data_IF_367721280188
#
_entry.id   IF_367721280188
#
_cell.length_a   1.000
_cell.length_b   1.000
_cell.length_c   1.000
_cell.angle_alpha   90.00
_cell.angle_beta   90.00
_cell.angle_gamma   90.00
#
_symmetry.space_group_name_H-M   'P 1'
#
loop_
_entity.id
_entity.type
_entity.pdbx_description
1 polymer ?
#
# COMPACT_ATOMS: atom_id res chain seq x y z
N UNK A 1 9.71 34.15 -3.88
CA UNK A 1 10.65 33.59 -3.46
C UNK A 1 11.30 32.55 -4.60
N UNK A 2 10.22 31.58 -4.93
CA UNK A 2 11.44 30.62 -5.60
C UNK A 2 12.79 31.44 -6.86
N UNK A 3 12.53 32.39 -6.98
CA UNK A 3 13.10 33.39 -8.10
C UNK A 3 14.19 33.58 -7.64
N UNK A 4 14.55 34.13 -6.20
CA UNK A 4 15.70 33.73 -5.11
C UNK A 4 16.87 32.69 -5.26
N UNK A 5 16.20 31.77 -5.01
CA UNK A 5 17.19 30.01 -5.12
C UNK A 5 18.03 30.24 -6.12
N UNK A 6 19.16 29.89 -6.62
CA UNK A 6 20.04 29.60 -7.38
C UNK A 6 20.35 28.84 -8.26
N UNK A 7 19.61 27.59 -7.70
CA UNK A 7 18.84 26.75 -9.06
C UNK A 7 18.20 26.63 -8.98
N UNK A 8 17.34 27.44 -9.15
CA UNK A 8 15.63 27.15 -10.14
C UNK A 8 15.53 28.85 -10.93
N UNK A 9 15.63 28.50 -12.36
CA UNK A 9 15.35 29.96 -13.48
C UNK A 9 13.73 29.24 -13.97
N UNK A 10 13.25 30.59 -14.69
CA UNK A 10 12.67 30.75 -14.78
C UNK A 10 12.36 31.66 -16.50
N UNK A 11 11.09 31.19 -17.08
CA UNK A 11 11.24 32.38 -18.61
C UNK A 11 10.66 33.62 -18.31
N UNK A 12 11.47 34.33 -18.81
CA UNK A 12 12.37 34.17 -20.24
C UNK A 12 13.95 34.36 -19.53
N UNK A 13 14.03 34.41 -18.48
CA UNK A 13 15.88 34.33 -17.88
C UNK A 13 16.31 33.31 -17.65
N UNK A 14 16.01 32.24 -17.85
CA UNK A 14 16.79 31.11 -18.31
C UNK A 14 18.52 30.69 -19.45
N UNK A 15 19.19 30.76 -18.51
CA UNK A 15 20.62 30.60 -19.09
C UNK A 15 20.45 29.53 -20.40
N UNK A 16 20.76 30.14 -21.38
CA UNK A 16 21.46 29.11 -22.76
C UNK A 16 21.49 27.72 -22.46
N UNK A 17 22.95 27.85 -21.72
CA UNK A 17 23.60 26.53 -21.50
C UNK A 17 22.89 25.49 -20.23
N UNK A 18 22.10 26.14 -20.00
CA UNK A 18 21.10 25.32 -18.67
C UNK A 18 20.06 24.83 -19.63
N UNK A 19 19.53 25.08 -20.46
CA UNK A 19 18.23 25.02 -21.47
C UNK A 19 19.07 23.86 -22.05
N UNK A 20 20.29 24.43 -23.19
CA UNK A 20 20.57 23.02 -23.88
C UNK A 20 20.88 21.74 -22.83
N UNK A 21 21.33 21.76 -21.26
CA UNK A 21 21.36 20.61 -20.85
C UNK A 21 20.04 19.45 -20.36
N UNK A 22 18.95 20.76 -20.24
CA UNK A 22 17.43 20.46 -20.32
C UNK A 22 16.91 19.61 -21.60
N UNK A 23 17.25 20.03 -22.70
CA UNK A 23 16.63 19.74 -24.18
C UNK A 23 17.94 17.90 -24.05
N UNK A 24 18.88 17.53 -23.35
CA UNK A 24 19.56 16.76 -23.88
C UNK A 24 18.34 15.36 -23.02
N UNK A 25 17.31 14.83 -22.18
CA UNK A 25 16.45 14.31 -21.84
C UNK A 25 15.04 14.68 -22.05
N UNK A 26 14.85 16.01 -22.57
CA UNK A 26 13.28 16.35 -22.71
C UNK A 26 13.08 15.31 -23.77
N UNK A 27 11.66 14.63 -24.50
CA UNK A 27 11.29 14.06 -25.06
C UNK A 27 11.37 14.78 -26.50
N UNK A 28 11.52 14.28 -27.67
CA UNK A 28 11.36 15.31 -29.49
C UNK A 28 9.87 15.72 -29.15
N UNK A 29 10.24 17.10 -29.76
CA UNK A 29 8.56 17.72 -30.03
C UNK A 29 8.89 18.87 -29.13
N UNK A 30 9.69 19.18 -27.58
CA UNK A 30 9.46 20.29 -26.96
C UNK A 30 10.47 21.29 -27.12
N UNK A 31 10.30 22.34 -27.63
CA UNK A 31 11.50 23.74 -27.89
C UNK A 31 11.70 24.30 -26.43
N UNK A 32 12.77 24.58 -26.56
CA UNK A 32 13.24 25.23 -25.86
C UNK A 32 12.68 26.44 -24.92
N UNK A 33 11.85 27.07 -26.00
CA UNK A 33 11.14 28.23 -25.71
C UNK A 33 9.86 27.76 -24.60
N UNK A 34 9.21 26.44 -24.59
CA UNK A 34 7.67 25.87 -24.15
C UNK A 34 8.23 25.84 -22.74
N UNK A 35 9.67 26.03 -22.29
CA UNK A 35 10.50 25.57 -21.21
C UNK A 35 9.91 26.94 -19.95
N UNK A 36 8.94 27.17 -19.53
CA UNK A 36 8.46 28.14 -18.02
C UNK A 36 9.38 27.96 -17.28
N UNK A 37 9.78 26.64 -16.59
CA UNK A 37 10.76 26.59 -15.52
C UNK A 37 11.36 25.71 -15.46
N UNK A 38 13.60 25.85 -14.79
CA UNK A 38 14.25 25.04 -15.00
C UNK A 38 14.35 24.81 -13.29
N UNK A 39 14.56 23.58 -12.70
CA UNK A 39 15.85 23.27 -11.85
C UNK A 39 16.92 22.68 -11.89
N UNK A 40 18.24 22.92 -11.45
CA UNK A 40 19.13 22.01 -12.12
C UNK A 40 19.46 21.47 -11.00
N UNK A 41 19.34 20.13 -10.79
CA UNK A 41 19.60 19.07 -9.53
C UNK A 41 20.98 18.61 -9.76
N UNK A 42 22.13 19.21 -11.08
CA UNK A 42 23.06 18.40 -10.94
C UNK A 42 24.27 19.64 -10.20
N UNK A 43 25.43 18.60 -9.78
CA UNK A 43 25.99 19.15 -9.16
C UNK A 43 27.45 20.07 -9.54
N UNK A 44 27.67 19.57 -11.06
CA UNK A 44 28.10 21.01 -11.81
C UNK A 44 27.45 21.43 -12.77
N UNK A 45 26.14 21.72 -11.93
CA UNK A 45 25.05 23.35 -12.98
C UNK A 45 25.00 22.97 -14.28
N UNK A 46 24.96 21.51 -14.90
CA UNK A 46 24.96 21.28 -16.20
C UNK A 46 23.17 21.10 -16.66
N UNK A 47 22.65 21.08 -15.97
CA UNK A 47 21.33 20.57 -15.86
C UNK A 47 20.31 19.71 -16.73
N UNK A 48 21.37 18.67 -16.82
CA UNK A 48 20.85 17.25 -17.09
C UNK A 48 20.59 16.48 -16.59
N UNK A 49 20.33 16.88 -15.25
CA UNK A 49 19.09 15.97 -14.36
C UNK A 49 18.48 17.39 -13.70
N UNK A 50 17.22 17.00 -12.98
CA UNK A 50 16.52 17.72 -12.35
C UNK A 50 14.86 17.75 -12.85
N UNK A 51 14.85 19.06 -12.87
CA UNK A 51 12.97 19.50 -13.65
C UNK A 51 12.49 20.69 -14.36
N UNK A 52 12.11 20.10 -15.22
CA UNK A 52 11.13 21.07 -16.62
C UNK A 52 9.82 20.85 -16.28
N UNK A 53 9.38 22.78 -16.58
CA UNK A 53 8.15 22.86 -16.34
C UNK A 53 7.73 23.48 -17.80
N UNK A 54 6.76 23.21 -18.46
CA UNK A 54 5.76 23.83 -19.39
C UNK A 54 4.91 24.28 -18.98
N UNK A 55 3.99 24.58 -20.11
CA UNK A 55 2.70 24.89 -19.93
C UNK A 55 1.15 24.33 -19.46
N UNK A 56 1.90 22.52 -20.03
CA UNK A 56 1.01 21.56 -19.75
C UNK A 56 1.85 20.41 -19.12
N UNK A 57 3.37 20.51 -18.90
CA UNK A 57 4.26 19.04 -18.73
C UNK A 57 5.13 19.54 -17.59
N UNK A 58 5.00 18.47 -16.64
CA UNK A 58 6.04 18.70 -15.46
C UNK A 58 6.96 17.50 -15.68
N UNK A 59 8.45 17.50 -16.66
CA UNK A 59 9.18 16.92 -16.80
C UNK A 59 10.54 16.57 -15.52
N UNK A 60 10.69 15.18 -15.60
CA UNK A 60 11.66 15.12 -14.38
C UNK A 60 12.65 13.84 -14.82
N UNK A 61 13.68 14.53 -14.42
CA UNK A 61 15.41 13.15 -14.51
C UNK A 61 15.97 12.97 -13.13
N UNK A 62 15.98 11.89 -12.66
CA UNK A 62 17.54 11.76 -12.08
C UNK A 62 18.70 11.46 -12.40
N UNK A 63 19.81 11.97 -11.51
CA UNK A 63 21.23 11.96 -12.40
C UNK A 63 21.99 10.85 -12.93
N UNK A 64 21.16 9.94 -12.64
CA UNK A 64 21.47 8.29 -13.38
C UNK A 64 20.18 7.41 -14.21
N UNK A 65 19.05 8.77 -13.85
CA UNK A 65 17.29 7.77 -14.28
C UNK A 65 16.91 8.02 -15.37
N UNK A 66 15.98 7.27 -15.75
CA UNK A 66 15.01 7.49 -17.31
C UNK A 66 14.74 8.86 -16.70
N UNK A 67 13.77 9.49 -17.44
CA UNK A 67 13.18 11.02 -17.92
C UNK A 67 11.80 10.27 -17.01
N UNK A 68 11.15 11.24 -16.41
CA UNK A 68 9.62 10.83 -16.33
C UNK A 68 8.86 12.34 -16.28
N UNK A 69 7.67 12.18 -16.87
CA UNK A 69 6.71 13.13 -17.44
C UNK A 69 5.34 13.00 -16.66
N UNK A 70 4.78 14.25 -16.18
CA UNK A 70 3.65 14.66 -15.56
C UNK A 70 3.06 15.61 -16.11
N UNK A 71 1.71 15.57 -16.69
CA UNK A 71 1.00 16.00 -17.46
C UNK A 71 0.31 17.03 -15.74
N UNK A 72 0.55 18.24 -16.26
CA UNK A 72 0.09 19.27 -14.58
C UNK A 72 -1.27 18.65 -14.69
N UNK A 73 -2.38 18.71 -15.52
CA UNK A 73 -3.85 18.98 -15.54
C UNK A 73 -4.10 17.62 -14.77
N UNK A 74 -3.10 16.46 -14.71
CA UNK A 74 -3.01 15.14 -13.31
C UNK A 74 -2.92 15.43 -12.26
N UNK A 75 -1.93 16.48 -11.69
CA UNK A 75 -1.00 16.25 -10.72
C UNK A 75 -2.31 17.51 -9.78
N UNK A 76 -2.81 16.63 -8.71
CA UNK A 76 -3.65 17.86 -8.18
C UNK A 76 -3.40 17.64 -6.70
N UNK A 77 -1.98 17.41 -6.43
CA UNK A 77 -1.37 17.66 -4.85
C UNK A 77 0.07 17.58 -5.40
N UNK A 78 0.76 18.31 -4.91
CA UNK A 78 2.28 18.35 -4.59
C UNK A 78 2.50 18.59 -2.81
N UNK A 79 3.37 17.30 -2.27
CA UNK A 79 3.38 17.26 -0.88
C UNK A 79 4.95 17.36 -1.03
N UNK A 80 5.67 18.12 0.12
CA UNK A 80 6.75 18.01 0.62
C UNK A 80 7.54 16.72 1.06
N UNK A 81 8.54 16.08 1.19
CA UNK A 81 8.93 15.03 1.23
C UNK A 81 10.20 15.19 1.71
N UNK A 82 10.46 16.21 3.25
CA UNK A 82 11.46 16.42 4.14
C UNK A 82 11.84 15.74 4.92
N UNK A 83 13.07 14.89 4.67
CA UNK A 83 13.68 13.76 5.71
C UNK A 83 15.19 14.54 6.31
N UNK A 84 15.44 14.31 7.28
CA UNK A 84 16.94 14.51 7.61
C UNK A 84 17.93 14.08 6.55
N UNK A 85 17.88 13.45 5.37
CA UNK A 85 18.50 13.79 4.24
C UNK A 85 17.61 13.60 2.76
N UNK A 86 16.41 13.13 2.92
CA UNK A 86 15.56 13.48 1.71
C UNK A 86 15.26 15.17 1.79
N UNK A 87 15.24 15.52 -0.05
CA UNK A 87 14.67 16.88 -0.17
C UNK A 87 14.00 16.70 -1.43
N UNK A 88 12.74 16.43 -1.31
CA UNK A 88 12.10 15.83 -2.19
C UNK A 88 10.55 16.66 -2.62
N UNK A 89 9.95 16.20 -3.31
CA UNK A 89 8.02 16.42 -3.36
C UNK A 89 7.93 15.41 -3.62
N UNK A 90 6.92 15.37 -3.43
CA UNK A 90 5.47 14.01 -4.03
C UNK A 90 4.70 13.88 -4.89
N UNK A 91 4.00 14.14 -5.68
CA UNK A 91 3.18 14.07 -6.47
C UNK A 91 1.99 13.19 -6.13
N UNK A 92 0.85 13.45 -5.73
CA UNK A 92 -0.24 12.83 -5.76
C UNK A 92 -0.27 11.83 -4.91
N UNK A 93 0.78 12.27 -3.73
CA UNK A 93 1.32 11.07 -2.92
C UNK A 93 1.89 9.47 -3.67
N UNK A 94 2.28 9.51 -4.80
CA UNK A 94 2.47 8.39 -5.31
C UNK A 94 4.16 8.74 -5.68
N UNK A 95 4.33 9.28 -6.51
CA UNK A 95 5.75 9.77 -7.27
C UNK A 95 6.57 10.60 -6.43
N UNK A 96 7.62 10.18 -6.04
CA UNK A 96 8.50 10.92 -5.62
C UNK A 96 9.62 11.64 -6.32
N UNK A 97 10.06 12.54 -6.58
CA UNK A 97 11.25 13.61 -7.58
C UNK A 97 12.08 14.20 -6.02
N UNK A 98 13.37 13.37 -5.72
CA UNK A 98 14.23 13.74 -4.85
C UNK A 98 15.15 14.77 -5.64
N UNK A 99 15.89 15.67 -4.84
CA UNK A 99 16.48 16.52 -4.98
C UNK A 99 17.89 16.84 -4.36
N UNK A 100 18.86 16.70 -4.75
CA UNK A 100 20.41 16.49 -4.33
C UNK A 100 20.80 18.15 -3.92
N UNK A 101 20.49 19.06 -5.12
CA UNK A 101 20.76 20.49 -4.83
C UNK A 101 19.94 21.11 -4.57
N UNK A 102 19.05 20.94 -3.87
CA UNK A 102 17.72 21.96 -3.22
C UNK A 102 17.92 21.62 -2.38
N UNK A 103 17.48 23.18 -1.03
CA UNK A 103 17.74 23.38 0.06
C UNK A 103 15.81 23.22 1.43
N UNK A 104 15.52 23.12 1.64
CA UNK A 104 14.69 22.41 2.49
C UNK A 104 13.33 23.76 2.28
N UNK A 105 13.70 24.77 2.19
CA UNK A 105 13.33 25.85 2.29
C UNK A 105 12.62 26.16 0.77
N UNK A 106 13.66 26.20 -0.20
CA UNK A 106 13.23 25.98 -1.56
C UNK A 106 12.36 24.75 -2.11
N UNK A 107 12.83 23.39 -1.72
CA UNK A 107 11.23 22.25 -2.13
C UNK A 107 10.06 22.49 -0.99
N UNK A 108 9.79 23.09 0.09
CA UNK A 108 8.53 23.50 0.67
C UNK A 108 8.13 24.93 -0.62
N UNK A 109 8.49 25.71 -0.52
CA UNK A 109 8.02 26.78 -2.02
C UNK A 109 7.93 26.12 -3.30
N UNK A 110 8.79 25.15 -3.91
CA UNK A 110 7.99 24.79 -4.82
C UNK A 110 6.81 23.57 -4.75
N UNK A 111 6.90 22.89 -3.59
CA UNK A 111 5.94 22.29 -3.45
C UNK A 111 4.72 23.32 -3.52
N UNK A 112 4.59 24.31 -2.52
CA UNK A 112 3.58 25.16 -2.39
C UNK A 112 2.95 26.13 -3.94
N UNK A 113 4.10 26.71 -4.57
CA UNK A 113 4.10 26.72 -6.03
C UNK A 113 3.48 25.84 -7.08
N UNK A 114 4.01 24.72 -6.91
CA UNK A 114 3.11 23.68 -8.21
C UNK A 114 1.62 23.48 -7.76
N UNK A 115 1.43 22.81 -6.31
CA UNK A 115 -0.30 23.67 -5.86
C UNK A 115 -0.76 24.99 -6.16
N UNK A 116 -0.30 25.80 -6.49
CA UNK A 116 -1.03 26.97 -6.35
C UNK A 116 -0.93 26.96 -8.35
N UNK A 117 -0.08 26.58 -9.02
CA UNK A 117 -0.63 25.71 -10.51
C UNK A 117 -1.28 25.16 -10.53
N UNK A 118 -1.33 23.93 -10.28
CA UNK A 118 -2.32 23.10 -10.47
C UNK A 118 -3.90 23.70 -9.70
N UNK A 119 -3.90 24.55 -8.41
CA UNK A 119 -4.90 24.91 -8.24
C UNK A 119 -5.54 26.16 -9.26
N UNK A 120 -4.62 27.37 -9.67
CA UNK A 120 -4.86 27.75 -10.89
C UNK A 120 -5.73 27.82 -11.65
N UNK A 121 -5.73 26.61 -12.38
CA UNK A 121 -7.16 26.20 -13.01
C UNK A 121 -8.50 25.42 -12.81
N UNK A 122 -8.51 25.71 -11.28
CA UNK A 122 -10.05 25.01 -10.43
C UNK A 122 -10.59 26.73 -9.86
N UNK A 123 -10.40 27.63 -10.30
CA UNK A 123 -11.07 28.71 -9.94
C UNK A 123 -12.51 28.26 -10.79
N UNK A 124 -13.21 27.53 -10.33
CA UNK A 124 -14.70 27.60 -9.79
C UNK A 124 -15.29 26.30 -9.38
N UNK A 125 -15.13 26.40 -8.03
CA UNK A 125 -16.31 26.04 -7.57
C UNK A 125 -15.64 25.54 -5.98
N UNK A 126 -16.16 26.60 -4.95
CA UNK A 126 -16.02 26.35 -3.75
C UNK A 126 -17.88 25.83 -3.73
N UNK A 127 -17.98 24.67 -3.52
CA UNK A 127 -18.88 23.38 -2.92
C UNK A 127 -18.01 22.51 -1.79
N UNK A 128 -18.99 22.38 -1.10
CA UNK A 128 -18.50 21.60 0.21
C UNK A 128 -18.03 20.20 -0.30
N UNK A 129 -17.17 20.16 0.41
CA UNK A 129 -16.45 18.79 0.49
C UNK A 129 -17.01 17.59 0.07
N UNK A 130 -17.31 17.33 -0.91
CA UNK A 130 -17.67 15.70 -1.89
C UNK A 130 -16.76 15.03 -2.28
N UNK A 131 -16.55 13.68 -1.34
CA UNK A 131 -16.02 13.06 -1.77
C UNK A 131 -15.72 12.50 -3.20
N UNK A 132 -14.63 12.40 -3.56
CA UNK A 132 -14.47 12.10 -5.28
C UNK A 132 -15.17 10.93 -5.27
N UNK A 133 -15.76 10.34 -6.80
CA UNK A 133 -16.74 9.49 -6.97
C UNK A 133 -15.64 8.29 -7.35
N UNK A 134 -14.55 8.29 -7.27
CA UNK A 134 -13.61 7.46 -7.89
C UNK A 134 -12.66 6.76 -6.36
N UNK A 135 -12.89 7.36 -5.70
CA UNK A 135 -12.53 7.30 -4.24
C UNK A 135 -13.98 6.53 -3.45
N UNK A 136 -14.33 7.39 -3.64
CA UNK A 136 -15.78 6.42 -3.11
C UNK A 136 -15.90 5.18 -3.71
N UNK A 137 -15.67 4.86 -4.97
CA UNK A 137 -16.04 3.69 -5.55
C UNK A 137 -15.28 2.41 -4.91
N UNK A 138 -13.73 3.06 -4.93
CA UNK A 138 -12.82 2.03 -4.11
C UNK A 138 -12.87 1.74 -2.73
N UNK A 139 -13.07 2.51 -2.06
CA UNK A 139 -13.78 2.16 -0.47
C UNK A 139 -14.95 1.39 -0.59
N UNK A 140 -15.79 1.80 -1.24
CA UNK A 140 -17.28 0.94 -1.25
C UNK A 140 -16.72 -1.12 -1.72
N UNK A 141 -16.09 -0.62 -2.90
CA UNK A 141 -15.39 -1.95 -3.33
C UNK A 141 -14.65 -2.86 -1.98
N UNK A 142 -14.15 -2.08 -1.64
CA UNK A 142 -12.53 -2.77 -0.29
C UNK A 142 -13.87 -3.14 0.60
N UNK A 143 -14.69 -2.45 1.11
CA UNK A 143 -15.20 -2.49 2.31
C UNK A 143 -16.32 -3.52 1.99
N UNK A 144 -16.72 -3.85 0.76
CA UNK A 144 -17.27 -5.54 0.31
C UNK A 144 -16.36 -6.41 -0.13
N UNK A 145 -15.21 -6.38 -0.53
CA UNK A 145 -14.14 -7.69 -0.48
C UNK A 145 -14.04 -7.78 1.17
N UNK A 146 -13.58 -6.98 1.95
CA UNK A 146 -12.86 -7.36 3.40
C UNK A 146 -14.48 -8.11 4.40
N UNK A 147 -15.46 -7.01 4.08
CA UNK A 147 -16.83 -7.93 4.80
C UNK A 147 -17.72 -9.23 3.47
N UNK A 148 -17.02 -9.80 2.61
CA UNK A 148 -17.29 -10.51 1.63
C UNK A 148 -17.95 -12.31 2.43
N UNK A 149 -16.74 -12.33 3.38
CA UNK A 149 -17.31 -13.37 3.96
C UNK A 149 -18.20 -13.77 5.19
N UNK A 150 -18.27 -12.58 5.76
CA UNK A 150 -18.68 -12.29 7.29
C UNK A 150 -20.40 -11.73 6.92
N UNK A 151 -19.95 -11.29 5.76
CA UNK A 151 -21.71 -10.02 5.76
C UNK A 151 -21.70 -8.97 6.88
N UNK A 152 -20.83 -8.50 7.59
CA UNK A 152 -20.95 -7.90 8.49
C UNK A 152 -19.67 -6.74 9.40
N UNK A 153 -19.37 -6.19 10.19
CA UNK A 153 -18.46 -5.22 10.13
C UNK A 153 -18.22 -6.55 11.52
N UNK A 154 -16.62 -6.78 11.90
CA UNK A 154 -15.84 -7.36 12.52
C UNK A 154 -14.45 -6.42 13.40
N UNK A 155 -14.29 -6.26 14.64
CA UNK A 155 -12.99 -5.83 14.79
C UNK A 155 -11.92 -5.62 13.80
N UNK A 156 -11.57 -6.75 13.58
CA UNK A 156 -10.67 -7.06 12.44
C UNK A 156 -11.30 -6.24 11.10
N UNK A 157 -12.20 -6.40 10.89
CA UNK A 157 -12.33 -5.42 9.37
C UNK A 157 -12.76 -3.73 9.95
N UNK A 158 -12.90 -3.75 10.41
CA UNK A 158 -13.05 -2.14 10.99
C UNK A 158 -11.09 -1.74 11.32
N UNK A 159 -10.60 -2.59 11.35
CA UNK A 159 -9.34 -2.34 11.68
C UNK A 159 -8.45 -2.18 9.82
N UNK A 160 -8.97 -3.03 9.28
CA UNK A 160 -8.25 -3.62 7.87
C UNK A 160 -8.86 -2.25 7.10
N UNK A 161 -9.91 -2.12 6.65
CA UNK A 161 -10.37 -0.79 6.29
C UNK A 161 -9.97 0.58 6.43
N UNK A 162 -9.96 1.06 8.03
CA UNK A 162 -9.38 2.17 8.43
C UNK A 162 -7.92 2.28 8.49
N UNK A 163 -7.54 0.84 8.77
CA UNK A 163 -5.53 1.10 7.96
C UNK A 163 -5.23 1.34 6.69
N UNK A 164 -6.49 0.45 6.18
CA UNK A 164 -6.01 0.45 4.28
C UNK A 164 -6.15 1.79 3.80
N UNK A 165 -6.92 2.68 4.83
CA UNK A 165 -7.12 3.94 4.12
C UNK A 165 -6.95 5.16 5.02
N UNK A 166 -5.75 4.68 5.99
CA UNK A 166 -4.93 5.68 7.12
C UNK A 166 -4.44 6.78 6.48
N UNK A 167 -4.02 6.61 5.21
CA UNK A 167 -2.95 7.36 4.61
C UNK A 167 -3.51 8.77 3.66
N UNK A 168 -4.99 8.18 3.60
CA UNK A 168 -6.01 9.11 2.84
C UNK A 168 -6.30 10.64 4.03
N UNK A 169 -5.64 11.40 3.93
CA UNK A 169 -5.59 12.72 4.72
C UNK A 169 -6.53 13.73 4.16
N UNK A 170 -8.05 13.16 3.46
CA UNK A 170 -8.72 13.91 3.32
C UNK A 170 -10.01 13.95 4.16
N UNK A 171 -10.66 15.12 4.69
CA UNK A 171 -11.56 14.99 5.36
C UNK A 171 -13.15 14.56 5.39
N UNK A 172 -13.30 14.50 3.81
CA UNK A 172 -14.22 13.79 3.44
C UNK A 172 -14.57 12.08 3.36
N UNK A 173 -13.16 11.60 2.87
CA UNK A 173 -13.49 10.23 2.63
C UNK A 173 -12.85 10.07 4.45
N UNK A 174 -12.52 10.42 5.35
CA UNK A 174 -12.47 10.37 6.81
C UNK A 174 -13.69 9.78 7.36
N UNK A 175 -14.45 10.89 7.05
CA UNK A 175 -15.79 11.21 7.65
C UNK A 175 -17.08 10.06 6.47
N UNK A 176 -16.26 9.82 5.74
CA UNK A 176 -17.27 8.83 4.54
C UNK A 176 -17.05 7.47 5.38
N UNK A 177 -16.03 6.97 5.12
CA UNK A 177 -15.55 5.59 5.84
C UNK A 177 -16.51 5.76 7.22
N UNK A 178 -15.76 6.62 7.98
CA UNK A 178 -16.54 6.63 9.62
C UNK A 178 -18.11 6.65 9.19
N UNK A 179 -18.46 7.02 8.42
CA UNK A 179 -20.16 6.61 8.15
C UNK A 179 -20.37 5.33 8.32
N UNK A 180 -19.76 5.11 6.84
CA UNK A 180 -19.83 3.37 6.36
C UNK A 180 -19.56 1.87 7.40
N UNK A 181 -18.78 2.39 8.63
CA UNK A 181 -18.62 2.01 9.23
C UNK A 181 -19.38 1.92 10.61
N UNK A 182 -20.63 3.10 10.90
CA UNK A 182 -21.55 2.58 11.58
C UNK A 182 -22.74 2.08 11.19
N UNK A 183 -22.75 1.93 9.95
CA UNK A 183 -23.93 1.15 9.10
C UNK A 183 -23.22 -0.50 8.96
N UNK A 184 -24.75 -1.27 8.84
CA UNK A 184 -24.32 -2.69 8.26
C UNK A 184 -23.84 -2.83 7.31
N UNK A 185 -22.77 -3.40 6.64
CA UNK A 185 -22.09 -3.52 5.06
C UNK A 185 -23.53 -3.88 4.31
N UNK A 186 -24.18 -3.30 3.42
CA UNK A 186 -25.16 -3.56 2.32
C UNK A 186 -24.55 -3.21 1.11
N UNK A 187 -23.61 -4.06 0.30
CA UNK A 187 -23.63 -3.46 -0.69
C UNK A 187 -23.78 -4.26 -1.86
N UNK A 188 -24.03 -4.64 -3.16
CA UNK A 188 -24.82 -4.30 -4.67
C UNK A 188 -23.35 -4.60 -5.16
N UNK A 189 -22.90 -6.26 -5.15
CA UNK A 189 -21.75 -6.02 -5.91
C UNK A 189 -21.72 -5.73 -7.75
N UNK A 190 -22.98 -5.68 -8.20
CA UNK A 190 -23.30 -5.39 -9.52
C UNK A 190 -23.25 -3.92 -9.87
N UNK A 191 -23.79 -3.21 -9.38
CA UNK A 191 -24.19 -1.93 -8.92
C UNK A 191 -22.74 -1.27 -8.63
N UNK A 192 -21.73 -1.87 -7.51
CA UNK A 192 -20.58 -1.90 -7.93
C UNK A 192 -19.61 -1.48 -8.97
N UNK A 193 -19.57 -2.87 -9.37
CA UNK A 193 -19.27 -3.09 -10.85
C UNK A 193 -19.62 -2.27 -11.91
N UNK A 194 -20.36 -1.71 -12.01
CA UNK A 194 -21.06 -0.40 -13.34
C UNK A 194 -21.05 0.58 -12.62
N UNK A 195 -20.54 1.19 -11.19
CA UNK A 195 -20.04 2.40 -10.64
C UNK A 195 -18.38 2.14 -10.97
N UNK A 196 -17.59 1.46 -10.76
CA UNK A 196 -16.32 0.74 -11.49
C UNK A 196 -16.17 0.86 -13.03
N UNK A 197 -16.90 0.73 -13.47
CA UNK A 197 -16.77 0.53 -15.16
C UNK A 197 -16.94 2.13 -15.68
N UNK A 198 -17.74 3.29 -15.26
CA UNK A 198 -18.09 4.59 -15.61
C UNK A 198 -16.31 5.33 -15.21
N UNK A 199 -15.61 4.87 -14.46
CA UNK A 199 -14.15 5.05 -13.97
C UNK A 199 -13.22 5.12 -15.63
N UNK A 200 -13.50 4.13 -16.57
CA UNK A 200 -12.69 3.63 -17.22
C UNK A 200 -12.11 5.01 -18.39
N UNK A 201 -13.55 5.66 -18.59
CA UNK A 201 -13.15 6.59 -19.52
C UNK A 201 -12.88 7.78 -18.78
N UNK A 202 -12.40 8.34 -17.41
CA UNK A 202 -12.45 9.01 -16.63
C UNK A 202 -10.59 9.01 -16.63
N UNK A 203 -10.32 7.60 -15.68
CA UNK A 203 -9.02 7.44 -15.14
C UNK A 203 -8.01 6.88 -16.40
N UNK A 204 -6.63 7.28 -16.10
CA UNK A 204 -5.46 6.76 -16.77
C UNK A 204 -5.36 5.64 -16.70
N UNK A 205 -5.10 4.26 -17.63
CA UNK A 205 -4.78 3.11 -17.26
C UNK A 205 -3.87 2.44 -16.51
N UNK A 206 -3.05 3.12 -15.79
CA UNK A 206 -2.35 2.77 -14.76
C UNK A 206 -2.87 3.02 -13.54
N UNK A 207 -3.23 3.85 -13.00
CA UNK A 207 -4.56 3.95 -12.19
C UNK A 207 -5.33 3.01 -12.04
N UNK A 208 -6.13 2.47 -13.05
CA UNK A 208 -7.62 1.29 -13.13
C UNK A 208 -6.37 0.12 -12.61
N UNK A 209 -5.07 -0.15 -13.19
CA UNK A 209 -4.44 -1.24 -12.68
C UNK A 209 -3.80 -1.13 -11.08
N UNK A 210 -3.56 0.23 -11.00
CA UNK A 210 -3.41 0.17 -9.23
C UNK A 210 -5.09 0.09 -8.09
N UNK A 211 -5.63 0.06 -8.79
CA UNK A 211 -7.04 0.41 -8.54
C UNK A 211 -7.17 -1.22 -8.07
N UNK A 212 -7.09 -1.97 -8.85
CA UNK A 212 -7.41 -3.53 -9.31
C UNK A 212 -6.20 -4.34 -8.36
N UNK A 213 -4.73 -4.14 -8.54
CA UNK A 213 -3.75 -4.05 -6.88
C UNK A 213 -4.26 -3.94 -6.00
N UNK A 214 -5.10 -2.98 -5.62
CA UNK A 214 -5.18 -2.66 -4.02
C UNK A 214 -6.74 -3.50 -3.73
N UNK A 215 -7.22 -3.59 -4.96
CA UNK A 215 -9.16 -4.54 -4.96
C UNK A 215 -8.67 -6.20 -4.08
N UNK A 216 -7.63 -6.27 -4.92
CA UNK A 216 -6.66 -7.63 -4.61
C UNK A 216 -6.04 -7.82 -3.65
N UNK A 217 -5.99 -6.72 -3.29
CA UNK A 217 -5.08 -6.77 -1.14
C UNK A 217 -6.25 -6.85 -1.02
N UNK A 218 -7.15 -5.87 -0.70
CA UNK A 218 -9.04 -6.33 0.32
C UNK A 218 -9.70 -7.34 0.09
N UNK A 219 -9.23 -8.15 -0.83
CA UNK A 219 -9.97 -9.31 -1.26
C UNK A 219 -9.07 -10.18 -0.28
N UNK A 220 -7.75 -10.08 -0.14
CA UNK A 220 -7.02 -11.13 0.86
C UNK A 220 -6.85 -10.69 2.51
N UNK A 221 -6.91 -9.70 2.74
CA UNK A 221 -7.73 -9.28 4.16
C UNK A 221 -8.99 -9.49 3.92
N UNK A 222 -9.95 -9.56 3.33
CA UNK A 222 -11.32 -10.32 3.50
C UNK A 222 -11.74 -11.61 3.73
N UNK A 223 -10.05 -12.08 3.38
CA UNK A 223 -9.74 -13.64 3.52
C UNK A 223 -10.87 -14.34 2.66
N UNK A 224 -10.95 -13.61 1.68
CA UNK A 224 -11.57 -14.50 0.29
C UNK A 224 -10.70 -15.34 -0.50
N UNK A 225 -10.67 -16.90 -0.47
CA UNK A 225 -10.46 -17.66 -1.21
C UNK A 225 -9.29 -17.14 -2.79
N UNK A 226 -8.40 -18.07 -2.79
CA UNK A 226 -7.60 -17.10 -4.09
C UNK A 226 -8.37 -17.94 -5.47
N UNK A 227 -9.48 -18.86 -5.62
CA UNK A 227 -9.92 -18.81 -6.87
C UNK A 227 -11.43 -18.10 -6.91
N UNK A 228 -11.94 -17.62 -5.93
CA UNK A 228 -12.96 -16.25 -5.63
C UNK A 228 -12.73 -14.86 -6.37
N UNK A 229 -10.89 -14.92 -5.85
CA UNK A 229 -10.12 -13.60 -5.85
C UNK A 229 -9.79 -13.41 -6.92
N UNK A 230 -9.55 -14.73 -8.07
CA UNK A 230 -9.57 -14.82 -9.51
C UNK A 230 -10.86 -14.13 -10.42
N UNK A 231 -11.65 -14.60 -9.90
CA UNK A 231 -13.28 -14.24 -10.48
C UNK A 231 -13.16 -12.74 -10.37
N UNK A 232 -13.12 -12.39 -9.49
CA UNK A 232 -13.27 -11.05 -9.29
C UNK A 232 -12.59 -10.19 -10.01
N UNK A 233 -11.31 -10.33 -9.77
CA UNK A 233 -9.85 -9.89 -10.70
C UNK A 233 -10.19 -9.64 -12.20
N UNK A 234 -10.87 -10.91 -12.41
CA UNK A 234 -11.80 -10.84 -14.21
C UNK A 234 -12.73 -10.38 -14.15
N UNK A 235 -13.23 -9.85 -13.17
CA UNK A 235 -14.56 -8.95 -13.45
C UNK A 235 -14.40 -7.31 -13.34
N UNK A 236 -13.19 -7.08 -12.82
CA UNK A 236 -12.77 -5.98 -12.44
C UNK A 236 -11.70 -5.23 -13.82
N UNK A 237 -11.18 -6.30 -13.96
CA UNK A 237 -10.37 -6.17 -15.36
C UNK A 237 -11.08 -5.71 -16.65
N UNK A 238 -11.97 -7.08 -16.60
CA UNK A 238 -13.15 -6.52 -17.74
C UNK A 238 -13.94 -4.95 -17.68
N UNK A 239 -14.42 -4.68 -16.60
CA UNK A 239 -14.98 -3.43 -16.25
C UNK A 239 -14.02 -2.27 -16.62
N UNK A 240 -13.21 -2.46 -16.01
CA UNK A 240 -12.05 -1.67 -16.05
C UNK A 240 -11.25 -1.04 -17.27
N UNK A 241 -11.80 -1.68 -18.22
CA UNK A 241 -10.63 -2.15 -19.68
C UNK A 241 -9.19 -2.38 -19.65
N UNK A 242 -8.74 -3.21 -18.38
CA UNK A 242 -7.20 -3.49 -18.15
C UNK A 242 -7.01 -4.95 -18.91
N UNK A 243 -6.21 -5.32 -19.21
CA UNK A 243 -6.17 -6.68 -20.00
C UNK A 243 -5.39 -7.41 -18.73
N UNK A 244 -6.09 -8.43 -18.36
CA UNK A 244 -5.55 -9.62 -17.51
C UNK A 244 -3.82 -9.74 -17.48
N UNK A 245 -3.58 -9.44 -18.73
CA UNK A 245 -2.19 -10.30 -19.01
C UNK A 245 -0.89 -9.35 -18.03
N UNK A 246 -1.31 -8.23 -17.86
CA UNK A 246 -0.53 -7.71 -16.68
C UNK A 246 -0.20 -7.91 -15.70
N UNK A 247 -1.01 -8.95 -15.33
CA UNK A 247 -1.25 -9.85 -13.59
C UNK A 247 -1.20 -11.04 -13.67
N UNK A 248 0.16 -11.90 -14.39
CA UNK A 248 0.16 -13.07 -14.66
C UNK A 248 -0.19 -13.42 -12.92
N UNK A 249 0.41 -12.90 -11.90
CA UNK A 249 0.35 -14.14 -10.64
C UNK A 249 0.08 -13.17 -9.76
N UNK A 250 -0.53 -12.03 -9.63
CA UNK A 250 -1.10 -11.22 -9.01
C UNK A 250 -1.79 -11.32 -7.50
N UNK A 251 -3.15 -12.32 -7.68
CA UNK A 251 -3.19 -12.88 -6.58
C UNK A 251 -2.30 -13.48 -5.83
N UNK A 252 -1.58 -14.68 -6.76
CA UNK A 252 -0.76 -15.40 -5.82
C UNK A 252 0.24 -14.45 -5.37
N UNK A 253 1.00 -13.39 -5.39
CA UNK A 253 2.17 -12.75 -4.91
C UNK A 253 1.62 -12.36 -3.44
N UNK A 254 0.27 -11.39 -4.23
CA UNK A 254 -0.47 -10.88 -2.80
C UNK A 254 -0.67 -11.51 -1.47
N UNK A 255 -1.34 -12.79 -1.80
CA UNK A 255 -1.72 -13.91 -0.85
C UNK A 255 -0.52 -14.09 -0.52
N UNK A 256 0.38 -14.64 -1.16
CA UNK A 256 2.06 -15.19 -0.50
C UNK A 256 2.41 -13.97 0.44
N UNK A 257 2.35 -12.80 -0.04
CA UNK A 257 3.19 -11.66 0.95
C UNK A 257 2.36 -11.40 2.46
N UNK A 258 1.07 -11.04 1.78
CA UNK A 258 0.14 -10.90 3.62
C UNK A 258 0.47 -12.17 4.36
N UNK A 259 0.26 -13.83 3.74
CA UNK A 259 0.87 -15.21 4.46
C UNK A 259 2.33 -15.04 5.50
N UNK A 260 3.19 -14.15 4.33
CA UNK A 260 4.79 -14.00 5.28
C UNK A 260 4.75 -13.31 5.85
N UNK A 261 3.75 -11.80 5.97
CA UNK A 261 3.83 -10.87 7.33
C UNK A 261 3.26 -11.47 8.14
N UNK A 262 2.05 -11.98 8.18
CA UNK A 262 1.56 -12.58 9.53
C UNK A 262 1.94 -14.11 10.31
N UNK A 263 2.90 -14.64 9.00
CA UNK A 263 4.14 -15.68 10.00
C UNK A 263 5.20 -15.00 10.95
N UNK A 264 5.67 -13.97 10.24
CA UNK A 264 6.68 -13.20 10.83
C UNK A 264 6.01 -12.28 12.33
N UNK A 265 4.59 -12.10 12.20
CA UNK A 265 3.97 -11.13 13.10
C UNK A 265 4.31 -12.49 14.28
N UNK A 266 3.75 -13.77 13.88
CA UNK A 266 3.65 -14.56 15.20
C UNK A 266 4.38 -14.87 15.88
N UNK A 267 6.10 -14.73 14.95
CA UNK A 267 7.15 -15.13 15.28
C UNK A 267 7.93 -13.98 16.58
N UNK A 268 7.24 -12.75 16.67
CA UNK A 268 7.63 -11.86 17.17
C UNK A 268 6.78 -11.53 18.29
N UNK A 269 5.69 -11.63 18.19
CA UNK A 269 4.34 -11.68 19.19
C UNK A 269 4.16 -12.80 20.26
N UNK A 270 4.70 -13.63 19.86
CA UNK A 270 5.20 -14.93 21.29
C UNK A 270 6.08 -14.12 22.38
N UNK A 271 4.74 -14.33 23.17
CA UNK A 271 5.91 -14.16 24.68
C UNK A 271 6.76 -15.54 25.22
N UNK A 272 7.46 -15.30 26.62
CA UNK A 272 8.70 -16.40 26.21
C UNK A 272 7.74 -17.83 26.51
N UNK A 273 7.10 -17.43 27.88
CA UNK A 273 6.20 -18.43 27.87
C UNK A 273 5.40 -19.55 26.71
N UNK A 274 4.65 -18.49 26.04
CA UNK A 274 4.31 -19.16 24.44
C UNK A 274 5.56 -19.92 23.02
N UNK A 275 6.41 -19.35 23.53
CA UNK A 275 8.28 -19.50 22.89
C UNK A 275 8.86 -20.72 23.45
N UNK A 276 8.42 -20.75 24.73
CA UNK A 276 8.45 -21.93 25.38
C UNK A 276 7.83 -23.43 25.02
N UNK A 277 6.21 -23.01 24.79
CA UNK A 277 5.47 -24.45 24.60
C UNK A 277 6.18 -24.58 23.03
N UNK A 278 5.90 -23.48 22.15
CA UNK A 278 6.15 -23.71 20.86
C UNK A 278 7.35 -24.75 20.50
N UNK A 279 8.35 -24.70 21.54
CA UNK A 279 9.82 -25.78 21.51
C UNK A 279 9.57 -27.18 22.42
N UNK A 280 8.39 -27.08 23.42
CA UNK A 280 7.67 -28.46 23.71
C UNK A 280 7.19 -29.16 22.90
N UNK A 281 6.40 -28.38 22.15
CA UNK A 281 6.04 -29.50 21.08
C UNK A 281 6.26 -29.58 19.52
N UNK A 282 7.80 -28.78 19.50
CA UNK A 282 8.48 -28.65 18.19
C UNK A 282 8.11 -27.87 17.05
N UNK A 283 7.47 -26.73 17.37
CA UNK A 283 6.67 -26.37 16.30
C UNK A 283 7.36 -25.05 16.29
N UNK A 284 7.83 -24.19 14.80
CA UNK A 284 8.13 -23.22 14.56
C UNK A 284 7.22 -22.32 14.93
N UNK A 285 7.42 -20.73 15.45
CA UNK A 285 6.69 -20.05 15.94
C UNK A 285 5.57 -19.53 14.68
N UNK A 286 6.97 -19.41 13.31
CA UNK A 286 6.03 -19.31 12.32
C UNK A 286 5.10 -19.67 11.70
N UNK A 287 5.12 -20.76 11.97
CA UNK A 287 3.85 -22.09 11.23
C UNK A 287 3.45 -22.31 12.26
N UNK A 288 3.03 -21.93 13.16
CA UNK A 288 1.81 -21.85 14.14
C UNK A 288 0.26 -21.62 13.88
N UNK A 289 -0.50 -22.89 13.56
CA UNK A 289 -1.80 -22.72 13.74
C UNK A 289 -2.79 -23.65 14.07
N UNK A 290 -4.05 -23.66 14.15
CA UNK A 290 -4.88 -24.62 14.90
C UNK A 290 -4.22 -26.16 14.37
N UNK A 291 -4.12 -26.21 13.04
CA UNK A 291 -3.89 -27.52 12.48
C UNK A 291 -2.52 -27.93 12.67
N UNK A 292 -1.28 -27.33 13.11
CA UNK A 292 -0.03 -27.24 13.07
C UNK A 292 0.08 -27.63 14.75
N UNK A 293 -0.51 -26.89 15.44
CA UNK A 293 -0.79 -27.50 17.05
C UNK A 293 -1.57 -28.56 17.07
N UNK A 294 -2.53 -29.11 16.48
CA UNK A 294 -2.94 -30.53 16.70
C UNK A 294 -2.04 -31.28 16.24
N UNK A 295 -2.06 -31.46 15.04
CA UNK A 295 -0.94 -32.50 14.12
C UNK A 295 0.41 -32.37 15.32
N UNK A 296 1.18 -31.92 15.90
CA UNK A 296 2.45 -31.71 16.79
C UNK A 296 2.09 -32.35 18.16
N UNK A 297 0.45 -32.01 18.76
CA UNK A 297 0.47 -32.29 19.89
C UNK A 297 -0.12 -33.88 19.69
N UNK A 298 -0.48 -33.90 18.60
CA UNK A 298 -1.13 -35.74 18.48
C UNK A 298 0.13 -36.63 18.54
N UNK A 299 1.33 -35.55 17.43
CA UNK A 299 2.53 -36.54 17.27
C UNK A 299 3.25 -36.94 19.04
N UNK A 300 3.34 -35.74 19.62
CA UNK A 300 4.38 -36.14 20.92
C UNK A 300 3.73 -36.88 21.78
N UNK A 301 2.02 -36.74 21.88
CA UNK A 301 1.02 -37.53 22.88
C UNK A 301 1.41 -38.85 22.05
N UNK A 302 1.27 -39.39 21.24
CA UNK A 302 1.09 -40.93 21.15
C UNK A 302 3.48 -41.25 21.35
N UNK A 303 4.27 -40.46 21.82
CA UNK A 303 5.51 -41.10 22.22
C UNK A 303 5.39 -41.23 23.74
N UNK A 304 4.17 -40.20 24.57
CA UNK A 304 3.90 -40.34 26.14
C UNK A 304 2.64 -40.55 26.46
N UNK A 305 1.81 -41.32 25.72
CA UNK A 305 0.54 -42.72 25.79
C UNK A 305 0.84 -43.45 27.14
N UNK A 306 0.10 -43.24 28.63
CA UNK A 306 0.53 -43.99 29.20
C UNK A 306 -0.09 -45.34 29.00
N UNK A 307 -0.95 -45.98 28.86
CA UNK A 307 -0.53 -47.11 28.57
C UNK A 307 0.42 -47.91 27.71
N UNK A 308 1.59 -47.35 26.87
CA UNK A 308 2.24 -47.52 26.35
C UNK A 308 3.52 -48.50 27.07
N UNK A 309 3.83 -47.59 28.76
CA UNK A 309 4.87 -48.04 29.66
C UNK A 309 4.15 -48.49 31.03
N UNK A 310 3.01 -48.87 30.87
CA UNK A 310 2.68 -49.74 32.32
C UNK A 310 3.98 -50.70 33.01
N UNK A 311 4.59 -51.35 32.01
CA UNK A 311 5.49 -51.84 32.95
C UNK A 311 6.92 -51.50 33.08
N UNK A 312 6.95 -50.31 33.07
CA UNK A 312 7.81 -49.40 33.55
C UNK A 312 8.07 -49.05 35.31
N UNK A 313 9.18 -48.69 35.62
CA UNK A 313 9.41 -48.26 37.29
C UNK A 313 8.35 -47.31 37.30
N UNK A 314 8.09 -47.49 39.00
CA UNK A 314 7.03 -46.08 39.20
C UNK A 314 7.96 -44.72 38.92
N UNK A 315 9.01 -44.53 39.18
CA UNK A 315 9.89 -43.22 38.93
C UNK A 315 9.88 -42.55 37.43
N UNK A 316 9.46 -43.71 36.45
CA UNK A 316 9.76 -43.51 35.09
C UNK A 316 8.41 -43.04 34.38
N UNK A 317 7.35 -43.93 35.18
CA UNK A 317 6.10 -43.81 35.34
C UNK A 317 5.53 -42.02 35.58
N UNK A 318 5.91 -41.67 36.51
CA UNK A 318 5.70 -40.38 36.81
C UNK A 318 6.23 -39.49 36.17
N UNK A 319 7.39 -39.78 35.60
CA UNK A 319 7.98 -38.87 34.67
C UNK A 319 7.32 -38.82 33.16
N UNK A 320 7.08 -39.79 33.04
CA UNK A 320 6.03 -39.84 31.40
C UNK A 320 4.83 -38.79 31.79
N UNK A 321 3.83 -39.04 32.94
CA UNK A 321 3.01 -38.51 33.17
C UNK A 321 3.06 -36.51 33.51
N UNK A 322 4.07 -36.66 34.04
CA UNK A 322 4.68 -35.39 34.00
C UNK A 322 4.67 -34.61 33.11
N UNK A 323 5.65 -35.02 31.86
CA UNK A 323 6.08 -35.03 30.07
C UNK A 323 4.68 -34.87 29.56
N UNK A 324 3.80 -35.78 30.14
CA UNK A 324 2.41 -35.66 29.36
C UNK A 324 1.60 -34.27 29.89
N UNK A 325 2.01 -34.20 31.02
CA UNK A 325 0.71 -32.95 31.66
C UNK A 325 1.37 -31.28 31.00
N UNK A 326 2.77 -31.98 30.87
CA UNK A 326 3.23 -30.68 30.19
C UNK A 326 3.37 -29.88 28.67
N UNK A 327 2.60 -31.47 27.64
CA UNK A 327 2.39 -30.76 26.64
C UNK A 327 0.96 -30.56 26.26
N UNK A 328 0.28 -30.80 27.39
CA UNK A 328 -1.17 -30.44 27.58
C UNK A 328 -0.99 -29.01 27.68
N UNK A 329 -0.11 -28.78 29.12
CA UNK A 329 -0.56 -27.10 29.51
C UNK A 329 0.35 -26.63 28.23
N UNK A 330 1.40 -26.50 27.51
CA UNK A 330 2.11 -26.15 26.56
C UNK A 330 0.69 -26.16 24.93
N UNK A 331 0.08 -27.30 25.16
CA UNK A 331 -1.12 -26.77 24.41
C UNK A 331 -2.26 -26.28 24.20
N UNK A 332 -2.80 -26.25 26.06
CA UNK A 332 -3.67 -24.64 26.46
C UNK A 332 -3.14 -23.91 26.32
N UNK A 333 -1.96 -23.30 26.60
CA UNK A 333 -1.18 -21.98 26.39
C UNK A 333 -1.25 -21.70 24.71
N UNK A 334 -0.94 -22.26 23.90
CA UNK A 334 -0.98 -21.96 22.26
C UNK A 334 -2.11 -21.95 21.84
N UNK A 335 -3.24 -22.51 22.54
CA UNK A 335 -4.37 -22.45 21.88
C UNK A 335 -5.18 -21.20 22.29
N UNK A 336 -4.95 -21.04 23.96
CA UNK A 336 -5.73 -19.76 24.48
C UNK A 336 -5.12 -18.82 23.92
N UNK A 337 -3.79 -18.13 23.32
CA UNK A 337 -3.09 -17.24 21.94
C UNK A 337 -3.97 -17.31 20.64
N UNK A 338 -3.93 -18.56 20.08
CA UNK A 338 -4.91 -18.64 19.16
C UNK A 338 -6.15 -18.26 18.52
N UNK A 339 -7.07 -18.07 19.98
CA UNK A 339 -8.26 -17.81 19.99
C UNK A 339 -8.26 -16.83 20.12
N UNK A 340 -7.31 -15.90 20.96
CA UNK A 340 -6.94 -14.35 21.37
C UNK A 340 -6.62 -13.30 20.28
N UNK A 341 -6.04 -14.17 19.36
CA UNK A 341 -5.65 -13.55 17.94
C UNK A 341 -5.87 -13.99 16.91
#
# INVERSE_FOLDING_TARGET
>A
MLRACENIYFAPAIPYKKLQGAMSYLPQGIHPDDILMLIDDTVFGSAKAGLCLTATTLFYKESFGEEAAYALNLIHRVDDDIGVINHGIVLNRLDTLSFTQLDKGAVRTLAAFLNEICQGKTETQQTPSKIEADIKIIIDLSAYFITFNTGRWSADSNHAISHHFAKLNDEASQQYIKSLLTEPPNFDYEDLLHRFAELKDVLAYQLRMEMIERLVYTMALGKIDKEQANLFMVHLCRVSNVSRAVFPDLVEIIYQCLAEEQTQKIATDLNNEQRQACKLLEIQPEVLSEQTLQVAYRKKMADFHPDKYQTLPESVRQLIEQQAQQLNQARALLKQYLDNN
#
